data_IF_558839488685
#
_entry.id   IF_558839488685
#
_cell.length_a   1.000
_cell.length_b   1.000
_cell.length_c   1.000
_cell.angle_alpha   90.00
_cell.angle_beta   90.00
_cell.angle_gamma   90.00
#
_symmetry.space_group_name_H-M   'P 1'
#
loop_
_entity.id
_entity.type
_entity.pdbx_description
1 polymer ?
#
# COMPACT_ATOMS: atom_id res chain seq x y z
N UNK A 1 -27.01 -65.89 -16.17
CA UNK A 1 -27.29 -64.67 -15.84
C UNK A 1 -26.30 -64.37 -14.92
N UNK A 2 -25.34 -62.82 -15.76
CA UNK A 2 -23.95 -62.69 -15.47
C UNK A 2 -24.25 -60.93 -14.86
N UNK A 3 -23.73 -61.02 -13.66
CA UNK A 3 -23.20 -59.81 -13.23
C UNK A 3 -22.34 -58.75 -13.59
N UNK A 4 -22.44 -57.56 -14.53
CA UNK A 4 -21.63 -56.63 -14.88
C UNK A 4 -20.97 -55.80 -13.31
N UNK A 5 -19.53 -55.79 -13.07
CA UNK A 5 -19.42 -54.79 -12.17
C UNK A 5 -19.21 -53.35 -12.47
N UNK A 6 -19.40 -52.22 -11.64
CA UNK A 6 -19.71 -50.87 -11.89
C UNK A 6 -17.78 -50.30 -11.34
N UNK A 7 -17.57 -50.03 -12.74
CA UNK A 7 -16.15 -49.01 -12.41
C UNK A 7 -15.93 -47.66 -11.69
N UNK A 8 -15.35 -47.55 -10.75
CA UNK A 8 -15.83 -46.56 -10.44
C UNK A 8 -14.61 -45.52 -10.83
N UNK A 9 -14.85 -44.22 -11.44
CA UNK A 9 -14.18 -42.93 -11.84
C UNK A 9 -12.96 -42.84 -11.33
N UNK A 10 -11.62 -42.66 -10.82
CA UNK A 10 -11.07 -42.11 -10.26
C UNK A 10 -10.85 -40.90 -10.66
N UNK A 11 -11.21 -39.61 -9.95
CA UNK A 11 -10.66 -38.23 -10.32
C UNK A 11 -9.42 -37.72 -10.24
N UNK A 12 -8.78 -38.06 -11.29
CA UNK A 12 -7.44 -37.49 -11.93
C UNK A 12 -7.18 -35.94 -10.58
N UNK A 13 -6.65 -35.39 -9.76
CA UNK A 13 -6.45 -34.52 -9.00
C UNK A 13 -5.08 -33.98 -10.16
N UNK A 14 -5.52 -32.96 -10.90
CA UNK A 14 -4.68 -31.81 -11.65
C UNK A 14 -3.57 -31.16 -10.87
N UNK A 15 -2.17 -31.57 -11.07
CA UNK A 15 -1.02 -30.87 -10.69
C UNK A 15 -1.57 -29.74 -10.79
N UNK A 16 -1.19 -28.41 -9.49
CA UNK A 16 -1.09 -27.63 -9.61
C UNK A 16 0.44 -26.95 -9.63
N UNK A 17 0.32 -26.30 -11.51
CA UNK A 17 1.55 -26.08 -12.15
C UNK A 17 2.50 -24.83 -11.21
N UNK A 18 3.72 -25.28 -10.39
CA UNK A 18 4.16 -24.53 -9.50
C UNK A 18 5.00 -23.92 -10.94
N UNK A 19 4.99 -22.30 -11.26
CA UNK A 19 5.64 -21.40 -11.77
C UNK A 19 6.96 -21.31 -11.47
N UNK A 20 7.61 -21.28 -12.45
CA UNK A 20 9.34 -21.88 -12.62
C UNK A 20 10.18 -20.16 -11.58
N UNK A 21 10.55 -21.32 -10.58
CA UNK A 21 11.36 -20.42 -9.43
C UNK A 21 12.18 -19.78 -10.43
N UNK A 22 12.75 -18.61 -10.48
CA UNK A 22 13.93 -17.71 -10.77
C UNK A 22 15.31 -18.09 -10.00
N UNK A 23 16.15 -18.79 -10.20
CA UNK A 23 17.05 -18.93 -9.53
C UNK A 23 17.56 -17.95 -8.63
N UNK A 24 18.16 -17.95 -7.47
CA UNK A 24 18.57 -17.03 -6.34
C UNK A 24 17.36 -16.11 -5.76
N UNK A 25 16.18 -16.46 -5.69
CA UNK A 25 14.89 -15.58 -4.87
C UNK A 25 14.83 -16.40 -3.41
N UNK A 26 14.95 -16.21 -2.55
CA UNK A 26 14.27 -16.64 -1.56
C UNK A 26 12.59 -16.81 -1.34
N UNK A 27 12.07 -17.55 -1.93
CA UNK A 27 10.41 -17.18 -1.77
C UNK A 27 9.73 -17.03 -0.19
N UNK A 28 9.23 -15.88 -0.41
CA UNK A 28 8.65 -15.88 1.11
C UNK A 28 7.22 -16.64 1.30
N UNK A 29 7.24 -17.28 2.65
CA UNK A 29 6.10 -17.96 2.97
C UNK A 29 5.77 -17.37 4.50
N UNK A 30 4.20 -17.31 4.42
CA UNK A 30 3.74 -17.08 5.55
C UNK A 30 2.25 -16.53 5.33
N UNK A 31 1.63 -16.19 6.34
CA UNK A 31 0.42 -15.15 6.34
C UNK A 31 0.76 -13.72 6.81
N UNK A 32 0.13 -12.32 6.05
CA UNK A 32 -0.11 -11.03 6.21
C UNK A 32 -0.79 -10.44 6.54
N UNK A 33 -1.11 -9.61 7.36
CA UNK A 33 -2.47 -9.14 7.77
C UNK A 33 -2.19 -7.39 7.26
N UNK A 34 -3.04 -7.33 5.71
CA UNK A 34 -2.71 -5.88 5.68
C UNK A 34 -3.37 -4.93 6.03
N UNK A 35 -3.25 -4.07 7.05
CA UNK A 35 -4.18 -2.97 7.59
C UNK A 35 -4.04 -1.33 6.82
N UNK A 36 -5.03 -1.37 5.81
CA UNK A 36 -4.93 -0.12 5.49
C UNK A 36 -5.85 0.25 4.57
N UNK A 37 -6.18 1.64 4.72
CA UNK A 37 -7.89 2.34 4.06
C UNK A 37 -7.44 2.57 2.82
N UNK A 38 -7.09 2.59 2.07
CA UNK A 38 -7.17 3.17 0.95
C UNK A 38 -6.89 2.17 -0.07
N UNK A 39 -8.07 2.04 -1.07
CA UNK A 39 -8.02 0.72 -1.98
C UNK A 39 -6.63 1.03 -2.96
N UNK A 40 -5.97 1.75 -3.20
CA UNK A 40 -5.01 2.02 -4.02
C UNK A 40 -3.67 1.63 -3.15
N UNK A 41 -3.54 1.60 -2.40
CA UNK A 41 -2.48 1.25 -1.83
C UNK A 41 -2.45 -0.04 -1.36
N UNK A 42 -3.92 -0.99 -0.98
CA UNK A 42 -3.63 -1.55 -0.75
C UNK A 42 -3.46 -2.82 -1.80
N UNK A 43 -4.48 -2.68 -2.73
CA UNK A 43 -4.09 -3.29 -4.16
C UNK A 43 -2.78 -3.38 -4.59
N UNK A 44 -1.84 -2.24 -4.78
CA UNK A 44 0.07 -1.85 -4.82
C UNK A 44 0.57 -3.29 -3.45
N UNK A 45 -0.10 -3.25 -2.35
CA UNK A 45 0.77 -3.70 -1.45
C UNK A 45 0.12 -5.55 -1.48
N UNK A 46 -0.73 -5.63 -1.97
CA UNK A 46 -1.52 -6.62 -2.37
C UNK A 46 -0.36 -7.38 -3.44
N UNK A 47 -0.58 -6.69 -4.12
CA UNK A 47 0.20 -7.47 -5.08
C UNK A 47 1.68 -7.64 -5.44
N UNK A 48 2.57 -6.94 -4.52
CA UNK A 48 3.77 -6.73 -4.37
C UNK A 48 3.90 -8.50 -3.40
N UNK A 49 3.22 -8.21 -2.11
CA UNK A 49 3.21 -9.64 -1.20
C UNK A 49 3.15 -10.73 -2.05
N UNK A 50 1.85 -10.93 -2.96
CA UNK A 50 0.92 -12.05 -3.61
C UNK A 50 2.62 -12.58 -4.04
N UNK A 51 3.00 -11.78 -5.12
CA UNK A 51 4.30 -11.76 -5.89
C UNK A 51 5.37 -12.60 -5.29
N UNK A 52 5.59 -12.07 -4.22
CA UNK A 52 6.57 -12.47 -3.02
C UNK A 52 6.28 -13.93 -2.86
N UNK A 53 5.28 -14.53 -2.70
CA UNK A 53 4.68 -15.72 -2.09
C UNK A 53 4.08 -15.72 -1.05
N UNK A 54 3.21 -14.74 -0.27
CA UNK A 54 2.46 -14.54 1.18
C UNK A 54 1.32 -14.76 0.91
N UNK A 55 0.59 -15.17 1.60
CA UNK A 55 -0.63 -15.49 1.80
C UNK A 55 -1.32 -14.09 2.37
N UNK A 56 -2.36 -12.96 1.76
CA UNK A 56 -2.66 -11.80 2.64
C UNK A 56 -4.54 -11.89 2.62
N UNK A 57 -4.43 -10.82 3.70
CA UNK A 57 -5.92 -10.65 4.63
C UNK A 57 -5.42 -9.19 4.22
N UNK A 58 -6.82 -8.61 4.37
CA UNK A 58 -7.04 -7.00 4.47
C UNK A 58 -7.39 -6.65 5.43
N UNK A 59 -7.28 -5.17 6.55
CA UNK A 59 -8.10 -4.65 7.23
C UNK A 59 -8.27 -3.60 7.07
N UNK A 60 -9.22 -2.52 6.83
CA UNK A 60 -9.50 -0.94 6.66
C UNK A 60 -9.55 -0.30 7.42
N UNK A 61 -9.66 -1.05 8.32
CA UNK A 61 -8.79 -0.08 9.87
C UNK A 61 -8.41 -0.98 10.83
N UNK A 62 -8.30 -0.43 12.36
CA UNK A 62 -7.42 -1.37 14.05
C UNK A 62 -8.51 -2.07 14.26
N UNK A 63 -10.04 -1.43 14.24
CA UNK A 63 -10.77 -2.53 14.72
C UNK A 63 -11.30 -3.82 13.58
N UNK A 64 -11.26 -3.75 12.47
CA UNK A 64 -11.17 -4.85 11.73
C UNK A 64 -9.80 -5.87 12.04
N UNK A 65 -8.76 -4.96 12.35
CA UNK A 65 -7.21 -6.13 12.35
C UNK A 65 -7.46 -6.85 13.99
N UNK A 66 -7.99 -5.61 14.82
CA UNK A 66 -8.47 -6.23 16.37
C UNK A 66 -9.10 -7.79 16.26
N UNK A 67 -10.50 -8.04 15.21
CA UNK A 67 -10.90 -8.80 15.15
C UNK A 67 -10.44 -9.75 14.35
N UNK A 68 -9.65 -9.96 13.23
CA UNK A 68 -8.83 -10.62 12.46
C UNK A 68 -8.18 -11.52 13.79
N UNK A 69 -7.19 -10.72 14.29
CA UNK A 69 -5.75 -11.11 14.91
C UNK A 69 -6.87 -12.10 16.12
N UNK A 70 -7.86 -11.55 16.46
CA UNK A 70 -8.75 -12.74 17.53
C UNK A 70 -9.03 -14.32 16.66
N UNK A 71 -9.35 -13.90 15.40
CA UNK A 71 -9.90 -15.31 14.63
C UNK A 71 -9.20 -15.82 14.03
N UNK A 72 -7.90 -15.61 13.43
CA UNK A 72 -7.14 -16.00 13.11
C UNK A 72 -5.41 -16.02 13.74
N UNK A 73 -4.57 -16.61 13.20
CA UNK A 73 -2.85 -16.42 13.41
C UNK A 73 -2.11 -15.71 11.98
N UNK A 74 -1.39 -14.43 12.31
CA UNK A 74 -0.73 -14.26 11.51
C UNK A 74 0.76 -14.06 11.51
N UNK A 75 1.52 -14.12 10.42
CA UNK A 75 2.94 -14.11 10.56
C UNK A 75 3.78 -12.95 10.98
N UNK A 76 2.94 -11.46 10.31
CA UNK A 76 3.67 -10.72 10.61
C UNK A 76 1.75 -9.26 10.35
N UNK A 77 2.48 -8.38 10.38
CA UNK A 77 1.09 -7.12 10.40
C UNK A 77 2.09 -5.86 9.53
N UNK A 78 1.50 -5.87 8.26
CA UNK A 78 2.15 -4.30 7.84
C UNK A 78 0.69 -3.36 8.13
N UNK A 79 0.98 -2.07 9.04
CA UNK A 79 0.03 -1.35 9.66
C UNK A 79 0.22 -0.09 9.20
N UNK A 80 -0.23 0.51 8.48
CA UNK A 80 -1.05 1.91 8.04
C UNK A 80 -0.82 2.81 9.65
N UNK A 81 -0.04 3.85 9.79
CA UNK A 81 -0.38 4.73 10.99
C UNK A 81 -1.64 5.39 10.79
N UNK A 82 -1.70 6.10 9.73
CA UNK A 82 -3.30 6.81 9.50
C UNK A 82 -4.25 5.64 9.02
N UNK A 83 -5.54 5.67 9.98
CA UNK A 83 -6.63 5.10 9.29
C UNK A 83 -7.86 5.43 10.08
N UNK A 84 -9.50 5.56 9.60
CA UNK A 84 -10.31 5.67 10.20
C UNK A 84 -10.74 4.97 11.37
N UNK A 85 -11.59 5.36 11.99
CA UNK A 85 -12.29 4.77 12.92
C UNK A 85 -11.26 4.21 14.41
N UNK A 86 -9.93 3.40 14.04
CA UNK A 86 -9.03 3.07 15.32
C UNK A 86 -7.73 3.51 14.05
N UNK A 87 -6.71 3.72 14.37
CA UNK A 87 -5.53 4.12 14.15
C UNK A 87 -4.15 2.94 14.31
N UNK A 88 -3.53 3.05 13.79
CA UNK A 88 -2.11 2.03 13.73
C UNK A 88 -1.99 1.65 15.34
N UNK A 89 -1.67 3.29 15.87
CA UNK A 89 -0.79 3.36 16.87
C UNK A 89 -1.73 2.39 18.31
N UNK A 90 -2.98 3.02 18.04
CA UNK A 90 -4.16 2.39 19.12
C UNK A 90 -4.19 0.94 18.67
N UNK A 91 -3.94 0.57 17.87
CA UNK A 91 -4.06 -0.79 17.57
C UNK A 91 -3.21 -1.94 18.01
N UNK A 92 -2.07 -1.02 17.39
CA UNK A 92 -0.59 -1.58 18.56
C UNK A 92 -0.71 -2.08 19.66
N UNK A 93 -0.96 -0.81 20.07
CA UNK A 93 -0.94 -0.96 21.77
C UNK A 93 -2.11 -2.04 21.95
N UNK A 94 -2.97 -1.90 22.00
CA UNK A 94 -4.50 -2.70 22.08
C UNK A 94 -3.73 -4.49 21.79
N UNK A 95 -2.92 -4.52 20.71
CA UNK A 95 -2.28 -5.77 20.05
C UNK A 95 -1.67 -6.27 21.63
N UNK A 96 -0.82 -4.89 21.43
CA UNK A 96 0.76 -5.73 22.64
C UNK A 96 -0.21 -5.82 24.14
N UNK A 97 -1.33 -5.14 24.50
CA UNK A 97 -2.15 -5.16 25.44
C UNK A 97 -2.43 -6.69 25.74
N UNK A 98 -2.60 -7.12 24.93
CA UNK A 98 -3.27 -8.86 24.85
C UNK A 98 -1.94 -9.54 24.31
N UNK A 99 -1.13 -9.47 24.05
CA UNK A 99 0.04 -10.60 24.21
C UNK A 99 0.75 -10.51 25.66
N UNK A 100 0.37 -9.83 26.47
CA UNK A 100 0.77 -10.00 27.86
C UNK A 100 0.62 -11.32 28.47
N UNK A 101 1.54 -12.79 28.43
CA UNK A 101 1.13 -13.98 28.59
C UNK A 101 0.42 -14.90 27.66
N UNK A 102 1.35 -14.27 26.11
CA UNK A 102 0.36 -15.38 24.67
C UNK A 102 2.26 -15.67 24.50
N UNK A 103 2.54 -16.95 23.82
CA UNK A 103 3.72 -17.22 23.46
C UNK A 103 4.51 -16.53 22.48
N UNK A 104 4.51 -15.85 21.80
CA UNK A 104 5.17 -15.26 20.88
C UNK A 104 4.34 -14.02 20.76
N UNK A 105 5.72 -12.81 20.14
CA UNK A 105 5.33 -11.35 19.91
C UNK A 105 4.84 -11.52 18.06
N UNK A 106 3.97 -10.68 17.97
CA UNK A 106 3.72 -10.72 16.55
C UNK A 106 4.10 -9.22 15.84
N UNK A 107 4.62 -9.65 14.91
CA UNK A 107 5.33 -8.98 14.28
C UNK A 107 4.65 -7.49 13.88
N UNK A 108 4.61 -6.24 13.98
CA UNK A 108 4.38 -5.18 13.48
C UNK A 108 5.13 -4.33 13.29
N UNK A 109 5.15 -3.91 11.43
CA UNK A 109 5.41 -2.81 10.59
C UNK A 109 4.44 -1.97 10.37
N UNK A 110 5.32 -0.81 10.54
CA UNK A 110 4.67 0.80 9.96
C UNK A 110 4.80 1.07 9.10
N UNK A 111 3.65 1.13 8.21
CA UNK A 111 3.24 1.62 7.13
C UNK A 111 3.10 3.19 7.31
N UNK A 112 4.48 4.09 6.71
CA UNK A 112 4.26 5.76 7.35
C UNK A 112 4.45 6.73 6.30
N UNK A 113 3.67 7.39 6.35
CA UNK A 113 3.61 8.48 5.06
C UNK A 113 5.04 9.23 5.22
N UNK A 114 5.86 9.11 6.37
CA UNK A 114 6.77 10.21 6.27
C UNK A 114 8.32 9.41 7.23
N UNK A 115 9.69 9.38 6.48
CA UNK A 115 10.55 8.61 6.88
C UNK A 115 11.37 10.08 8.15
N UNK A 116 10.68 10.62 8.51
CA UNK A 116 11.68 11.21 9.70
C UNK A 116 11.84 10.29 10.81
N UNK A 117 13.15 11.15 11.65
CA UNK A 117 13.00 10.09 12.92
C UNK A 117 12.15 10.62 13.61
N UNK A 118 11.49 11.57 14.16
CA UNK A 118 10.47 11.24 14.92
C UNK A 118 8.77 10.39 14.59
N UNK A 119 8.80 10.13 13.24
CA UNK A 119 7.72 9.09 13.10
C UNK A 119 8.14 7.97 13.40
N UNK A 120 9.49 7.48 13.26
CA UNK A 120 10.17 5.97 13.25
C UNK A 120 9.99 6.18 15.05
N UNK A 121 10.52 6.89 15.96
CA UNK A 121 9.75 7.10 17.81
C UNK A 121 9.00 6.88 17.98
N UNK A 122 8.26 7.32 17.50
CA UNK A 122 6.47 7.37 17.69
C UNK A 122 6.51 5.96 17.03
N UNK A 123 6.01 5.30 16.01
CA UNK A 123 6.28 4.10 16.20
C UNK A 123 6.59 2.95 16.64
N UNK A 124 7.56 3.29 16.86
CA UNK A 124 8.56 2.11 18.79
C UNK A 124 7.89 2.22 19.36
N UNK A 125 7.69 3.80 19.82
CA UNK A 125 6.66 3.93 21.17
C UNK A 125 5.59 3.28 21.21
N UNK A 126 4.60 2.92 20.16
CA UNK A 126 3.68 2.55 20.32
C UNK A 126 3.45 1.00 20.02
N UNK A 127 5.23 0.46 20.29
CA UNK A 127 4.74 -0.70 20.51
C UNK A 127 5.52 -1.58 18.82
N UNK A 128 5.49 -1.16 17.58
CA UNK A 128 5.57 -1.57 16.54
C UNK A 128 7.29 -1.94 16.72
N UNK A 129 7.27 -2.94 15.74
CA UNK A 129 9.11 -3.43 15.33
C UNK A 129 9.24 -2.61 14.58
N UNK A 130 9.23 -2.62 13.26
CA UNK A 130 9.86 -2.25 12.10
C UNK A 130 8.87 -0.98 11.82
N UNK A 131 9.88 -0.50 10.69
CA UNK A 131 8.84 0.96 9.63
C UNK A 131 9.23 0.64 8.44
N UNK A 132 8.82 1.25 7.10
CA UNK A 132 8.60 1.44 6.26
C UNK A 132 7.89 2.64 5.25
N UNK A 133 8.27 3.72 4.84
CA UNK A 133 8.12 5.01 4.62
C UNK A 133 7.44 4.35 3.07
N UNK A 134 6.13 5.27 2.84
CA UNK A 134 5.26 5.29 1.74
C UNK A 134 6.01 6.53 0.87
N UNK A 135 5.73 6.57 -0.51
CA UNK A 135 5.60 5.23 -1.31
C UNK A 135 7.30 4.48 -1.10
N UNK A 136 7.10 3.00 -0.90
CA UNK A 136 7.87 1.90 -1.47
C UNK A 136 8.22 1.48 -2.48
N UNK A 137 9.12 0.93 -2.86
CA UNK A 137 9.33 0.14 -3.96
C UNK A 137 9.36 -1.47 -3.46
N UNK A 138 8.76 -2.30 -4.43
CA UNK A 138 8.87 -4.02 -4.44
C UNK A 138 10.21 -4.85 -3.67
N UNK A 139 11.25 -3.98 -3.61
CA UNK A 139 12.62 -4.61 -3.10
C UNK A 139 12.84 -3.51 -1.97
N UNK A 140 12.20 -2.61 -0.95
CA UNK A 140 12.19 -2.23 0.17
C UNK A 140 11.14 -3.23 1.06
N UNK A 141 9.90 -3.21 0.65
CA UNK A 141 8.59 -4.04 0.83
C UNK A 141 9.75 -5.44 1.48
N UNK A 142 10.12 -6.28 -0.17
CA UNK A 142 10.96 -7.24 0.40
C UNK A 142 12.04 -7.88 1.38
N UNK A 143 13.03 -6.51 1.27
CA UNK A 143 13.70 -6.53 2.49
C UNK A 143 13.38 -6.79 3.59
N UNK A 144 12.40 -5.87 3.90
CA UNK A 144 12.11 -5.57 5.28
C UNK A 144 11.16 -6.98 5.79
N UNK A 145 10.87 -7.27 4.68
CA UNK A 145 9.59 -8.69 5.11
C UNK A 145 10.63 -9.93 5.33
N UNK A 146 11.46 -10.06 4.57
CA UNK A 146 12.79 -11.05 4.78
C UNK A 146 14.02 -10.70 6.21
N UNK A 147 13.98 -9.75 6.89
CA UNK A 147 14.27 -9.36 8.01
C UNK A 147 13.15 -10.30 9.30
N UNK A 148 11.81 -10.03 8.89
CA UNK A 148 11.09 -10.48 9.60
C UNK A 148 10.29 -12.11 9.67
N UNK A 149 10.67 -12.68 8.24
CA UNK A 149 9.64 -13.82 8.05
C UNK A 149 10.88 -15.17 7.77
N UNK A 150 11.86 -14.75 7.98
CA UNK A 150 13.31 -15.98 7.36
C UNK A 150 13.94 -16.13 8.36
N UNK A 151 13.82 -16.50 9.35
CA UNK A 151 14.83 -16.62 10.46
C UNK A 151 16.30 -16.98 10.01
N UNK A 152 17.26 -16.28 10.44
CA UNK A 152 18.83 -16.65 9.97
C UNK A 152 19.05 -15.95 8.20
N UNK A 153 17.88 -14.84 8.14
CA UNK A 153 18.43 -14.10 7.20
C UNK A 153 19.24 -13.31 7.33
N UNK A 154 20.90 -13.42 6.52
CA UNK A 154 21.71 -12.22 6.98
C UNK A 154 21.41 -11.28 5.34
N UNK A 155 20.43 -10.31 6.21
CA UNK A 155 20.19 -9.85 4.78
C UNK A 155 20.89 -8.17 5.09
N UNK A 156 21.36 -7.57 4.56
CA UNK A 156 22.54 -6.52 4.43
C UNK A 156 21.62 -5.42 4.79
N UNK A 157 21.99 -4.76 5.76
CA UNK A 157 21.17 -3.26 6.31
C UNK A 157 21.34 -2.72 5.04
N UNK A 158 20.17 -2.47 4.32
CA UNK A 158 20.22 -2.09 3.43
C UNK A 158 19.74 -0.26 3.79
N UNK A 159 20.88 -0.08 3.66
CA UNK A 159 21.44 2.03 4.09
C UNK A 159 20.18 2.60 2.89
N UNK A 160 18.95 3.30 3.66
CA UNK A 160 17.99 4.00 3.52
C UNK A 160 18.69 4.76 2.05
N UNK A 161 18.17 4.53 0.86
CA UNK A 161 18.54 4.93 -0.44
C UNK A 161 17.88 6.31 -0.23
N UNK A 162 18.91 7.39 0.02
CA UNK A 162 18.54 8.30 -0.17
C UNK A 162 17.54 9.06 -1.55
N UNK A 163 16.60 9.66 -1.10
CA UNK A 163 16.05 10.72 -2.78
C UNK A 163 16.20 10.04 -3.96
N UNK A 164 14.98 9.47 -4.69
CA UNK A 164 14.80 9.46 -6.01
C UNK A 164 14.91 11.04 -6.94
N UNK A 165 15.72 11.47 -7.38
CA UNK A 165 15.35 12.17 -8.36
C UNK A 165 15.91 13.14 -8.62
N UNK A 166 17.01 13.82 -8.79
CA UNK A 166 17.40 15.17 -9.36
C UNK A 166 16.35 15.65 -10.43
N UNK A 167 16.08 16.81 -10.14
CA UNK A 167 15.26 17.35 -11.06
C UNK A 167 16.01 17.59 -12.16
N UNK A 168 15.11 16.96 -13.46
CA UNK A 168 15.23 17.16 -14.68
C UNK A 168 14.22 18.03 -15.32
N UNK A 169 14.97 19.67 -15.21
CA UNK A 169 13.71 20.98 -16.05
C UNK A 169 13.63 20.28 -17.00
N UNK A 170 12.15 20.21 -17.15
CA UNK A 170 11.12 20.01 -18.25
C UNK A 170 9.91 19.51 -18.11
N UNK A 171 8.95 20.01 -18.66
CA UNK A 171 7.33 20.04 -17.82
C UNK A 171 7.35 18.57 -17.35
N UNK A 172 7.33 18.67 -15.96
CA UNK A 172 7.24 17.97 -15.47
C UNK A 172 5.61 16.76 -16.19
N UNK A 173 6.27 15.18 -16.42
CA UNK A 173 4.81 14.47 -17.29
C UNK A 173 4.47 14.15 -16.23
N UNK A 174 2.86 14.77 -16.17
CA UNK A 174 1.37 14.09 -15.51
C UNK A 174 1.87 12.75 -14.49
N UNK A 175 2.65 11.51 -15.09
CA UNK A 175 2.72 10.49 -14.63
C UNK A 175 4.17 10.20 -14.51
N UNK A 176 5.02 9.27 -13.60
CA UNK A 176 6.23 9.33 -13.99
C UNK A 176 6.18 7.62 -14.20
N UNK A 177 6.53 7.29 -15.12
CA UNK A 177 6.26 5.98 -16.02
C UNK A 177 7.36 4.75 -15.22
N UNK A 178 8.62 5.64 -15.27
CA UNK A 178 10.08 4.91 -14.27
C UNK A 178 9.43 3.94 -12.85
N UNK A 179 8.41 5.17 -12.38
CA UNK A 179 7.80 4.19 -10.94
C UNK A 179 6.91 3.24 -11.44
N UNK A 180 6.26 3.44 -12.70
CA UNK A 180 5.47 2.74 -13.06
C UNK A 180 6.17 1.11 -13.85
N UNK A 181 7.15 1.47 -14.52
CA UNK A 181 7.68 0.25 -14.93
C UNK A 181 8.11 -0.76 -13.92
N UNK A 182 8.27 -0.97 -12.36
CA UNK A 182 8.41 -1.79 -11.36
C UNK A 182 7.23 -2.78 -11.39
N UNK A 183 5.96 -2.46 -12.09
CA UNK A 183 4.37 -3.21 -12.06
C UNK A 183 4.45 -4.17 -13.38
N UNK A 184 5.62 -3.65 -14.63
CA UNK A 184 5.44 -4.72 -16.00
C UNK A 184 6.16 -5.06 -15.50
N UNK A 185 7.37 -5.61 -14.67
CA UNK A 185 8.18 -6.42 -14.65
C UNK A 185 7.70 -7.69 -13.79
N UNK A 186 6.23 -7.32 -13.06
CA UNK A 186 6.04 -8.09 -12.23
C UNK A 186 4.43 -8.64 -13.25
N UNK A 187 4.46 -8.27 -14.55
CA UNK A 187 3.04 -8.97 -14.90
C UNK A 187 4.21 -9.83 -15.86
N UNK A 188 3.47 -11.18 -16.37
CA UNK A 188 3.73 -11.93 -16.46
C UNK A 188 4.01 -12.22 -18.30
N UNK A 189 2.78 -11.05 -18.57
CA UNK A 189 2.57 -10.76 -19.99
C UNK A 189 3.81 -9.68 -20.42
N UNK A 190 4.58 -9.10 -19.81
CA UNK A 190 5.35 -8.10 -19.95
C UNK A 190 4.54 -6.51 -20.26
N UNK A 191 2.88 -6.49 -20.09
CA UNK A 191 1.97 -5.78 -20.53
C UNK A 191 1.77 -4.61 -19.64
N UNK A 192 0.80 -4.22 -19.42
CA UNK A 192 -0.01 -2.90 -18.62
C UNK A 192 -1.17 -3.65 -17.88
N UNK A 193 -1.22 -4.89 -17.96
CA UNK A 193 -2.06 -5.37 -17.12
C UNK A 193 -2.73 -4.73 -15.62
N UNK A 194 -1.34 -5.37 -14.77
CA UNK A 194 -1.47 -4.45 -13.09
C UNK A 194 -1.56 -3.39 -13.49
N UNK A 195 -0.74 -2.25 -14.27
CA UNK A 195 -0.73 -0.73 -14.36
C UNK A 195 -2.42 -0.67 -14.28
N UNK A 196 -3.31 -1.28 -15.49
CA UNK A 196 -4.48 -0.79 -15.39
C UNK A 196 -5.17 -1.33 -14.25
N UNK A 197 -5.05 -1.99 -14.06
CA UNK A 197 -5.83 -2.50 -12.64
C UNK A 197 -5.54 -1.32 -11.33
N UNK A 198 -4.72 -1.09 -11.19
CA UNK A 198 -4.01 -0.24 -10.05
C UNK A 198 -4.40 1.23 -10.68
N UNK A 199 -4.53 1.68 -11.71
CA UNK A 199 -4.78 2.85 -12.52
C UNK A 199 -6.56 2.99 -12.47
N UNK A 200 -6.94 1.46 -12.84
CA UNK A 200 -8.84 1.75 -12.17
C UNK A 200 -9.18 1.81 -11.09
N UNK A 201 -8.58 1.25 -10.15
CA UNK A 201 -8.94 1.44 -8.48
C UNK A 201 -8.59 2.82 -8.49
N UNK A 202 -7.85 3.57 -8.54
CA UNK A 202 -7.75 5.01 -8.65
C UNK A 202 -8.84 5.28 -9.17
N UNK A 203 -8.83 6.06 -10.24
CA UNK A 203 -9.77 6.20 -11.48
C UNK A 203 -11.03 6.27 -10.44
N UNK A 204 -11.74 5.19 -10.02
CA UNK A 204 -12.99 4.96 -9.58
C UNK A 204 -12.86 5.50 -8.08
N UNK A 205 -11.78 5.32 -6.95
CA UNK A 205 -11.84 5.88 -5.56
C UNK A 205 -11.81 7.42 -5.69
N UNK A 206 -10.82 7.67 -6.21
CA UNK A 206 -9.86 9.44 -6.03
C UNK A 206 -10.87 10.22 -6.23
N UNK A 207 -11.82 10.43 -7.16
CA UNK A 207 -12.84 11.40 -7.15
C UNK A 207 -13.79 11.58 -6.11
N UNK A 208 -14.00 10.75 -4.92
CA UNK A 208 -14.83 11.03 -3.87
C UNK A 208 -14.05 11.48 -2.75
N UNK A 209 -12.76 11.17 -2.71
CA UNK A 209 -11.93 11.57 -1.98
C UNK A 209 -11.21 13.30 -2.08
N UNK A 210 -11.59 13.30 -3.60
CA UNK A 210 -11.59 14.62 -3.98
C UNK A 210 -12.21 15.86 -3.38
N UNK A 211 -13.59 15.21 -3.74
CA UNK A 211 -15.01 15.83 -3.37
C UNK A 211 -14.37 16.16 -1.66
N UNK A 212 -14.02 14.85 -0.98
CA UNK A 212 -14.09 15.23 0.85
C UNK A 212 -12.65 16.60 0.81
N UNK A 213 -12.13 16.39 0.06
CA UNK A 213 -10.90 17.62 0.37
C UNK A 213 -11.55 19.16 0.18
N UNK A 214 -12.67 19.48 -1.20
CA UNK A 214 -13.29 20.20 -1.19
C UNK A 214 -14.34 20.94 -0.39
N UNK A 215 -15.29 19.50 0.39
CA UNK A 215 -16.15 19.97 1.48
C UNK A 215 -15.39 20.04 2.97
N UNK A 216 -14.06 19.25 2.74
CA UNK A 216 -13.32 19.97 3.97
C UNK A 216 -13.12 21.65 3.97
N UNK A 217 -12.69 22.17 2.98
CA UNK A 217 -12.62 23.45 2.68
C UNK A 217 -13.32 24.35 2.71
N UNK A 218 -14.41 23.59 2.21
CA UNK A 218 -15.82 24.72 2.18
C UNK A 218 -16.61 24.77 3.51
N UNK A 219 -16.35 23.56 4.10
CA UNK A 219 -17.10 23.49 5.69
C UNK A 219 -16.62 24.52 6.45
N UNK A 220 -14.71 24.50 6.32
CA UNK A 220 -13.95 24.94 7.37
C UNK A 220 -13.24 23.87 8.21
N UNK A 221 -13.65 22.48 7.65
CA UNK A 221 -13.18 21.22 8.71
C UNK A 221 -11.36 20.92 8.22
N UNK A 222 -10.57 21.37 8.70
CA UNK A 222 -9.41 21.03 9.02
C UNK A 222 -8.87 19.64 8.71
N UNK A 223 -9.92 18.88 10.09
CA UNK A 223 -9.28 17.44 9.99
C UNK A 223 -9.66 16.65 8.85
N UNK A 224 -11.19 16.88 8.01
CA UNK A 224 -11.69 16.69 6.45
C UNK A 224 -10.89 16.69 5.74
N UNK A 225 -10.33 17.86 5.12
CA UNK A 225 -8.90 18.18 4.63
C UNK A 225 -7.97 17.53 5.13
N UNK A 226 -7.57 17.63 5.80
CA UNK A 226 -6.27 16.65 6.48
C UNK A 226 -6.20 15.00 5.78
N UNK A 227 -7.39 14.61 6.57
CA UNK A 227 -7.40 13.11 6.42
C UNK A 227 -7.30 12.69 4.58
N UNK A 228 -8.35 13.42 4.20
CA UNK A 228 -9.26 13.30 2.87
C UNK A 228 -7.30 13.48 1.90
N UNK A 229 -6.71 14.70 1.99
CA UNK A 229 -5.13 14.63 1.29
C UNK A 229 -4.16 13.92 1.15
N UNK A 230 -4.14 13.44 2.52
CA UNK A 230 -3.30 12.03 3.08
C UNK A 230 -3.38 11.21 2.76
N UNK A 231 -5.07 10.82 2.55
CA UNK A 231 -5.46 9.44 1.50
C UNK A 231 -5.02 9.35 -0.29
N UNK A 232 -5.27 10.75 -0.68
CA UNK A 232 -4.81 11.25 -1.98
C UNK A 232 -3.35 11.51 -2.00
N UNK A 233 -2.14 11.57 -1.45
CA UNK A 233 -1.18 11.51 -1.63
C UNK A 233 -1.04 10.53 -1.54
N UNK A 234 -1.18 9.23 -0.90
CA UNK A 234 -0.31 8.00 -1.17
C UNK A 234 -0.57 7.39 -2.23
N UNK A 235 -1.79 7.33 -2.40
CA UNK A 235 -2.63 6.89 -4.00
C UNK A 235 -2.30 7.58 -5.00
N UNK A 236 -1.60 8.72 -4.95
CA UNK A 236 -1.37 9.50 -5.92
C UNK A 236 0.27 8.93 -6.32
N UNK A 237 0.82 8.76 -5.51
CA UNK A 237 2.48 8.63 -5.62
C UNK A 237 2.40 7.18 -6.26
N UNK A 238 1.22 6.43 -5.71
CA UNK A 238 1.33 4.87 -5.96
C UNK A 238 0.65 5.04 -7.81
N UNK A 239 0.16 5.30 -7.98
CA UNK A 239 0.30 5.83 -9.82
C UNK A 239 1.17 6.48 -10.58
N UNK A 240 2.14 6.95 -9.87
CA UNK A 240 2.83 8.00 -10.59
C UNK A 240 2.82 8.98 -10.58
N UNK A 241 1.55 9.99 -9.86
CA UNK A 241 1.28 10.84 -10.05
C UNK A 241 1.90 11.95 -9.52
N UNK A 242 3.34 12.10 -9.09
CA UNK A 242 4.14 13.05 -8.10
C UNK A 242 4.05 14.08 -8.01
N UNK A 243 3.38 14.93 -9.39
CA UNK A 243 3.20 16.56 -9.01
C UNK A 243 2.33 16.56 -8.21
N UNK A 244 0.87 15.83 -8.35
CA UNK A 244 -0.39 15.67 -8.08
C UNK A 244 -0.18 15.13 -6.32
N UNK A 245 0.60 14.17 -6.07
CA UNK A 245 1.05 13.60 -4.87
C UNK A 245 1.68 14.83 -4.12
N UNK A 246 2.55 15.79 -4.59
CA UNK A 246 3.12 17.03 -3.91
C UNK A 246 2.18 18.07 -3.42
N UNK A 247 1.23 18.14 -4.37
CA UNK A 247 0.45 19.12 -4.17
C UNK A 247 -0.73 18.59 -2.86
N UNK A 248 -0.73 17.50 -2.64
CA UNK A 248 -1.80 16.87 -1.59
C UNK A 248 -1.49 16.68 -0.16
N UNK A 249 -0.08 16.45 -0.23
CA UNK A 249 1.30 16.81 0.44
C UNK A 249 0.99 17.93 1.43
N UNK A 250 0.67 19.44 0.34
CA UNK A 250 0.74 20.93 0.92
C UNK A 250 -0.38 20.56 1.14
N UNK A 251 -1.51 20.54 0.86
CA UNK A 251 -3.57 20.62 1.43
C UNK A 251 -3.02 19.69 2.69
N UNK A 252 -2.26 18.88 2.74
CA UNK A 252 -2.20 18.01 4.15
C UNK A 252 -1.80 18.83 5.33
N UNK A 253 -0.31 19.51 5.07
CA UNK A 253 0.25 20.45 6.02
C UNK A 253 -0.34 21.30 6.30
N UNK A 254 -1.26 21.86 5.30
CA UNK A 254 -2.03 23.59 5.59
C UNK A 254 -3.37 22.66 6.70
N UNK A 255 -3.95 21.58 5.57
CA UNK A 255 -5.15 20.92 7.12
C UNK A 255 -4.98 20.66 8.43
N UNK A 256 -3.31 20.14 8.68
CA UNK A 256 -3.12 20.08 9.93
C UNK A 256 -2.40 21.00 10.77
N UNK A 257 -2.28 22.49 9.55
CA UNK A 257 -1.84 23.96 10.64
C UNK A 257 -2.84 24.42 10.93
N UNK A 258 -4.29 24.12 10.27
CA UNK A 258 -5.29 24.86 10.43
C UNK A 258 -5.53 26.28 9.08
N UNK A 259 -4.76 25.78 7.86
CA UNK A 259 -4.51 27.42 7.27
C UNK A 259 -5.33 27.34 6.12
N UNK A 260 -6.94 26.63 6.02
CA UNK A 260 -7.50 26.71 5.04
C UNK A 260 -7.53 27.55 3.98
N UNK A 261 -7.95 29.25 4.60
CA UNK A 261 -7.93 29.98 3.34
C UNK A 261 -6.44 30.28 2.51
N UNK A 262 -5.60 29.70 2.54
CA UNK A 262 -4.68 29.67 2.44
C UNK A 262 -4.65 28.21 1.27
N UNK A 263 -5.25 27.32 1.48
CA UNK A 263 -5.25 26.04 0.61
C UNK A 263 -6.05 26.04 -0.60
N UNK A 264 -6.76 27.48 -0.23
CA UNK A 264 -7.93 27.21 -1.70
C UNK A 264 -7.03 27.54 -3.12
N UNK A 265 -6.21 28.44 -3.15
CA UNK A 265 -5.24 27.88 -4.19
C UNK A 265 -4.71 27.44 -5.04
N UNK A 266 -3.78 26.28 -3.87
CA UNK A 266 -3.41 24.92 -3.78
C UNK A 266 -4.14 23.88 -4.58
N UNK A 267 -5.55 23.66 -3.97
CA UNK A 267 -6.67 23.65 -4.34
C UNK A 267 -7.44 23.56 -5.90
N UNK A 268 -7.32 24.40 -6.17
CA UNK A 268 -7.34 24.74 -7.48
C UNK A 268 -6.20 24.85 -8.08
N UNK A 269 -4.86 24.46 -8.45
CA UNK A 269 -3.95 23.85 -8.88
C UNK A 269 -4.23 22.71 -8.85
N UNK A 270 -4.35 22.28 -7.71
CA UNK A 270 -4.40 20.52 -7.19
C UNK A 270 -5.46 19.85 -8.39
N UNK A 271 -6.94 20.60 -8.68
CA UNK A 271 -7.96 20.04 -9.61
C UNK A 271 -7.24 20.28 -10.90
N UNK A 272 -6.31 21.00 -11.11
CA UNK A 272 -6.11 20.93 -12.94
C UNK A 272 -5.11 19.78 -13.02
N UNK A 273 -4.49 19.66 -11.93
CA UNK A 273 -3.08 18.71 -12.13
C UNK A 273 -3.66 17.25 -12.24
N UNK A 274 -5.01 17.04 -11.22
CA UNK A 274 -6.10 15.73 -11.32
C UNK A 274 -6.79 16.20 -12.17
N UNK A 275 -7.12 16.44 -13.15
CA UNK A 275 -7.76 16.51 -14.53
C UNK A 275 -6.47 15.98 -15.79
N UNK A 276 -5.30 16.58 -15.82
CA UNK A 276 -4.19 16.26 -16.12
C UNK A 276 -3.95 14.70 -16.19
N UNK A 277 -3.47 14.09 -14.64
CA UNK A 277 -2.87 13.04 -14.74
C UNK A 277 -4.33 12.03 -14.98
N UNK A 278 -5.47 12.00 -14.61
CA UNK A 278 -6.72 10.91 -14.95
C UNK A 278 -6.44 10.92 -16.58
N UNK A 279 -6.60 12.36 -17.35
CA UNK A 279 -6.99 12.05 -18.50
C UNK A 279 -5.57 11.35 -19.25
N UNK A 280 -4.49 11.55 -18.63
CA UNK A 280 -3.12 10.59 -19.29
C UNK A 280 -3.40 9.09 -18.84
N UNK A 281 -3.63 8.63 -17.40
CA UNK A 281 -3.64 7.57 -17.20
C UNK A 281 -5.14 6.77 -18.13
N UNK A 282 -6.10 7.58 -18.75
CA UNK A 282 -7.29 6.97 -19.33
C UNK A 282 -6.52 6.66 -21.07
N UNK A 283 -5.61 7.75 -21.43
CA UNK A 283 -5.05 7.33 -22.69
C UNK A 283 -4.22 6.46 -22.67
N UNK A 284 -3.41 6.25 -21.20
CA UNK A 284 -2.03 5.12 -21.34
C UNK A 284 -3.35 3.51 -21.57
N UNK A 285 -4.19 3.31 -20.78
CA UNK A 285 -5.48 2.21 -20.86
C UNK A 285 -5.96 2.45 -21.55
N UNK A 286 -5.86 2.96 -23.31
CA UNK A 286 -6.96 2.75 -24.22
C UNK A 286 -5.63 2.01 -25.56
N UNK A 287 -4.34 2.93 -25.12
CA UNK A 287 -3.55 2.68 -26.41
C UNK A 287 -3.07 0.81 -26.31
N UNK A 288 -2.96 0.25 -25.79
CA UNK A 288 -2.79 -1.73 -25.58
C UNK A 288 -3.79 -2.34 -25.58
N UNK A 289 -5.35 -1.66 -26.88
CA UNK A 289 -5.61 -3.16 -27.19
C UNK A 289 -5.60 -3.63 -28.13
#
# INVERSE_FOLDING_TARGET
>A
RAAIPAQEASAAAVPDRQSPAVPGRVALTGTVLLAEDNPVNQEVARTFLTRLGLRVDIANNGAEVLALTEARRYDLILMDCQMPVMDGYQTTAAIRQRETGASGRLPIIALTANAMEGERCKCLAAGMDDYLSKPYSRAQLEATLARWLVPDAIVPTAESPATVGALRQGRDPALNMTFLDQFRELDPGGGLGLIREIMTVYLDSSLALLRQVEQGLIAGDADALRRAAHSLKSSSANVGAEKLSKLFLELEVMGRDGQLTAAMPVFDETRQAYAEATAEMRHLMREEK
#
